data_IF_877226991074
#
_entry.id   IF_877226991074
#
_cell.length_a   1.000
_cell.length_b   1.000
_cell.length_c   1.000
_cell.angle_alpha   90.00
_cell.angle_beta   90.00
_cell.angle_gamma   90.00
#
_symmetry.space_group_name_H-M   'P 1'
#
loop_
_entity.id
_entity.type
_entity.pdbx_description
1 polymer ?
#
# COMPACT_ATOMS: atom_id res chain seq x y z
N UNK A 1 -8.10 7.01 -20.44
CA UNK A 1 -6.93 8.16 -19.79
C UNK A 1 -8.09 8.68 -18.29
N UNK A 2 -8.03 9.12 -17.26
CA UNK A 2 -8.94 9.03 -15.98
C UNK A 2 -8.72 10.64 -16.10
N UNK A 3 -9.76 10.85 -15.23
CA UNK A 3 -10.22 12.40 -14.47
C UNK A 3 -9.55 11.87 -13.18
N UNK A 4 -8.94 13.30 -12.76
CA UNK A 4 -8.15 12.69 -11.17
C UNK A 4 -9.61 12.33 -9.96
N UNK A 5 -10.69 13.19 -10.63
CA UNK A 5 -11.83 12.59 -9.63
C UNK A 5 -12.35 10.82 -9.95
N UNK A 6 -12.02 10.59 -10.88
CA UNK A 6 -12.55 9.28 -11.00
C UNK A 6 -11.33 8.54 -10.43
N UNK A 7 -10.41 8.60 -10.64
CA UNK A 7 -9.30 8.07 -9.88
C UNK A 7 -9.54 7.67 -8.54
N UNK A 8 -10.03 8.97 -7.69
CA UNK A 8 -10.04 9.30 -6.73
C UNK A 8 -11.12 8.28 -6.15
N UNK A 9 -12.11 8.35 -6.42
CA UNK A 9 -13.15 7.67 -6.40
C UNK A 9 -12.72 6.03 -6.92
N UNK A 10 -12.02 5.57 -7.02
CA UNK A 10 -11.73 4.51 -7.24
C UNK A 10 -10.41 3.70 -6.43
N UNK A 11 -9.53 4.61 -5.96
CA UNK A 11 -8.78 4.42 -4.55
C UNK A 11 -9.23 4.73 -3.83
N UNK A 12 -10.36 5.63 -3.65
CA UNK A 12 -10.85 5.87 -2.13
C UNK A 12 -10.61 6.85 -1.71
N UNK A 13 -10.07 7.59 -2.00
CA UNK A 13 -8.79 8.86 -1.25
C UNK A 13 -9.49 10.20 -1.46
N UNK A 14 -8.65 11.16 -1.76
CA UNK A 14 -9.24 12.52 -1.89
C UNK A 14 -8.78 12.78 -3.20
N UNK A 15 -9.07 13.96 -4.18
CA UNK A 15 -8.64 14.46 -5.65
C UNK A 15 -7.21 14.95 -5.23
N UNK A 16 -7.07 15.36 -3.81
CA UNK A 16 -5.65 15.95 -3.32
C UNK A 16 -4.30 14.78 -3.62
N UNK A 17 -5.03 14.02 -2.80
CA UNK A 17 -4.12 12.92 -2.77
C UNK A 17 -3.64 11.91 -3.81
N UNK A 18 -4.91 12.39 -5.38
CA UNK A 18 -4.56 11.66 -6.63
C UNK A 18 -3.58 12.64 -7.29
N UNK A 19 -3.77 13.73 -6.98
CA UNK A 19 -2.91 14.89 -7.33
C UNK A 19 -1.15 14.95 -6.93
N UNK A 20 -1.11 14.64 -5.90
CA UNK A 20 0.21 14.02 -4.37
C UNK A 20 0.81 12.73 -5.35
N UNK A 21 0.13 11.52 -5.57
CA UNK A 21 0.54 10.69 -5.93
C UNK A 21 1.18 11.05 -7.67
N UNK A 22 0.46 11.84 -8.12
CA UNK A 22 1.34 11.71 -9.60
C UNK A 22 2.30 12.66 -9.84
N UNK A 23 2.58 13.66 -8.52
CA UNK A 23 3.69 14.62 -8.33
C UNK A 23 4.80 13.70 -7.38
N UNK A 24 4.31 12.68 -6.80
CA UNK A 24 5.37 11.45 -6.62
C UNK A 24 6.04 10.96 -7.19
N UNK A 25 5.44 10.71 -8.56
CA UNK A 25 5.41 9.68 -9.49
C UNK A 25 5.15 8.22 -9.59
N UNK A 26 4.36 8.20 -8.04
CA UNK A 26 3.36 6.51 -8.23
C UNK A 26 2.36 6.32 -9.02
N UNK A 27 1.85 7.80 -9.67
CA UNK A 27 0.60 7.41 -10.56
C UNK A 27 1.14 8.37 -12.33
N UNK A 28 0.93 7.86 -12.91
CA UNK A 28 1.33 7.98 -14.48
C UNK A 28 0.81 9.56 -14.81
N UNK A 29 0.91 10.76 -14.43
CA UNK A 29 -0.70 11.92 -15.16
C UNK A 29 0.24 12.85 -15.85
N UNK A 30 -0.62 13.33 -16.65
CA UNK A 30 -0.35 14.46 -17.64
C UNK A 30 -1.33 15.84 -17.82
N UNK A 31 -0.81 17.20 -17.89
CA UNK A 31 -1.99 17.71 -17.95
C UNK A 31 -2.55 17.98 -19.82
N UNK A 32 -3.29 17.62 -20.43
CA UNK A 32 -3.97 17.67 -21.64
C UNK A 32 -4.73 18.54 -21.87
N UNK A 33 -4.67 18.75 -23.12
CA UNK A 33 -6.05 19.81 -23.83
C UNK A 33 -5.92 21.13 -23.79
N UNK A 34 -6.83 22.35 -24.04
CA UNK A 34 -6.79 23.90 -23.99
C UNK A 34 -8.44 24.01 -23.29
N UNK A 35 -8.38 24.55 -22.03
CA UNK A 35 -7.35 24.23 -21.29
C UNK A 35 -6.66 23.29 -20.41
N UNK A 36 -5.46 23.33 -20.18
CA UNK A 36 -5.05 21.88 -20.14
C UNK A 36 -5.80 21.40 -18.34
N UNK A 37 -6.17 20.72 -18.47
CA UNK A 37 -6.43 19.31 -17.62
C UNK A 37 -5.82 17.77 -16.77
N UNK A 38 -5.56 17.51 -15.87
CA UNK A 38 -5.25 16.53 -15.53
C UNK A 38 -5.79 15.44 -15.74
N UNK A 39 -4.94 14.77 -16.31
CA UNK A 39 -5.72 13.15 -16.99
C UNK A 39 -4.32 12.24 -16.32
N UNK A 40 -4.84 10.64 -15.97
CA UNK A 40 -4.37 9.49 -15.38
C UNK A 40 -4.13 8.71 -16.00
N UNK A 41 -2.63 8.03 -16.60
CA UNK A 41 -3.05 6.70 -17.00
C UNK A 41 -3.53 5.30 -15.78
N UNK A 42 -4.96 4.94 -16.83
CA UNK A 42 -5.73 3.81 -16.48
C UNK A 42 -5.17 2.87 -16.01
N UNK A 43 -3.79 2.13 -16.94
CA UNK A 43 -2.58 1.13 -16.46
C UNK A 43 -1.69 1.62 -15.19
N UNK A 44 -1.85 2.97 -15.58
CA UNK A 44 -0.69 3.47 -14.01
C UNK A 44 -1.79 3.23 -12.36
N UNK A 45 -3.04 3.39 -12.26
CA UNK A 45 -3.93 3.03 -11.65
C UNK A 45 -3.89 1.65 -11.02
N UNK A 46 -3.92 0.56 -12.33
CA UNK A 46 -4.27 -0.76 -12.00
C UNK A 46 -3.02 -1.04 -11.14
N UNK A 47 -1.69 -0.65 -12.37
CA UNK A 47 -0.41 -1.09 -11.86
C UNK A 47 -0.07 -0.96 -10.24
N UNK A 48 -0.50 0.71 -9.76
CA UNK A 48 -0.48 0.80 -8.45
C UNK A 48 -1.58 0.24 -7.59
N UNK A 49 -2.50 -0.41 -8.12
CA UNK A 49 -3.77 -1.19 -7.01
C UNK A 49 -2.40 -2.55 -6.38
N UNK A 50 -1.94 -2.87 -7.98
CA UNK A 50 -1.38 -4.12 -7.69
C UNK A 50 -0.33 -4.30 -6.85
N UNK A 51 0.43 -2.92 -6.61
CA UNK A 51 1.55 -2.93 -5.57
C UNK A 51 0.98 -2.80 -4.82
N UNK A 52 -0.03 -2.42 -4.25
CA UNK A 52 -1.12 -2.19 -2.65
C UNK A 52 -1.22 -3.23 -2.03
N UNK A 53 -1.85 -4.12 -2.77
CA UNK A 53 -2.16 -5.77 -2.74
C UNK A 53 -1.18 -6.62 -2.33
N UNK A 54 -0.05 -6.63 -3.08
CA UNK A 54 1.04 -7.38 -2.32
C UNK A 54 1.93 -6.79 -1.73
N UNK A 55 1.68 -5.74 -1.17
CA UNK A 55 2.43 -4.98 0.16
C UNK A 55 2.19 -5.66 1.24
N UNK A 56 0.73 -5.14 1.13
CA UNK A 56 -0.60 -6.00 1.95
C UNK A 56 -0.43 -7.05 2.38
N UNK A 57 -0.09 -7.67 1.23
CA UNK A 57 -0.25 -9.30 1.51
C UNK A 57 1.07 -9.45 2.57
N UNK A 58 2.41 -9.16 1.73
CA UNK A 58 3.63 -9.63 1.93
C UNK A 58 3.49 -9.00 3.99
N UNK A 59 2.97 -7.89 4.11
CA UNK A 59 2.69 -7.72 5.56
C UNK A 59 1.98 -8.74 6.35
N UNK A 60 0.70 -9.45 5.65
CA UNK A 60 0.10 -9.76 6.66
C UNK A 60 0.58 -11.56 6.94
N UNK A 61 1.53 -12.09 5.74
CA UNK A 61 2.22 -13.31 6.16
C UNK A 61 3.35 -12.73 7.06
N UNK A 62 3.69 -11.91 7.33
CA UNK A 62 4.67 -11.40 8.39
C UNK A 62 4.14 -11.63 9.68
N UNK A 63 2.93 -10.59 9.70
CA UNK A 63 2.44 -10.95 11.29
C UNK A 63 2.24 -12.32 11.48
N UNK A 64 1.86 -13.39 10.41
CA UNK A 64 1.36 -14.81 11.07
C UNK A 64 2.39 -15.78 11.56
N UNK A 65 3.60 -15.17 10.56
CA UNK A 65 4.70 -16.03 10.88
C UNK A 65 4.99 -15.78 12.28
N UNK A 66 4.90 -14.38 12.76
CA UNK A 66 5.26 -13.95 14.24
C UNK A 66 4.52 -14.21 15.27
N UNK A 67 3.17 -14.81 14.84
CA UNK A 67 1.91 -15.07 16.01
C UNK A 67 2.58 -16.72 15.82
N UNK A 68 2.84 -17.42 15.15
CA UNK A 68 2.80 -18.79 15.04
C UNK A 68 4.71 -19.17 15.64
N UNK A 69 5.16 -17.98 15.85
CA UNK A 69 6.67 -18.17 16.45
C UNK A 69 6.51 -18.05 17.57
N UNK A 70 7.06 -19.14 18.98
CA UNK A 70 7.70 -18.76 19.86
C UNK A 70 6.66 -18.37 21.25
N UNK A 71 6.16 -19.95 21.42
CA UNK A 71 5.93 -20.95 22.79
C UNK A 71 7.23 -21.20 23.50
N UNK A 72 8.71 -21.03 22.95
CA UNK A 72 9.38 -21.66 23.93
C UNK A 72 10.17 -20.50 24.31
N UNK A 73 10.21 -19.16 23.47
CA UNK A 73 11.08 -17.80 24.50
C UNK A 73 10.62 -17.19 25.64
N UNK A 74 9.06 -18.18 26.16
CA UNK A 74 8.61 -17.95 27.71
C UNK A 74 8.66 -19.05 28.50
N UNK A 75 9.04 -19.92 28.07
CA UNK A 75 9.54 -21.18 29.00
C UNK A 75 10.28 -21.56 29.80
N UNK A 76 9.60 -20.58 30.92
CA UNK A 76 10.31 -21.36 32.23
C UNK A 76 12.14 -21.09 32.83
N UNK A 77 12.63 -20.12 32.93
CA UNK A 77 13.26 -20.06 34.11
C UNK A 77 12.41 -20.74 35.55
N UNK A 78 12.96 -21.79 35.78
CA UNK A 78 13.37 -22.71 37.24
C UNK A 78 14.80 -23.69 36.93
N UNK A 79 15.97 -22.77 37.02
CA UNK A 79 17.21 -23.43 37.36
C UNK A 79 16.92 -23.66 39.18
N UNK A 80 16.32 -25.00 39.29
CA UNK A 80 16.30 -25.33 41.08
C UNK A 80 17.81 -26.17 40.65
N UNK A 81 18.68 -25.43 41.70
CA UNK A 81 19.79 -26.68 41.97
C UNK A 81 19.52 -26.45 43.85
N UNK A 82 19.33 -27.40 44.59
CA UNK A 82 19.83 -27.45 45.79
C UNK A 82 19.81 -29.09 45.62
N UNK A 83 21.58 -29.35 46.74
CA UNK A 83 21.82 -30.91 47.24
C UNK A 83 21.07 -31.37 46.67
#
# INVERSE_FOLDING_TARGET
>A
MLAPAQVAEVLGVSVDEVIALVHERRLRGARVGSPARWRVEEKSVTDYLDDQAEEARRIALWHQSQEASFPELWGTGFVRNPD
#
